data_IF_548858226613
#
_entry.id   IF_548858226613
#
_cell.length_a   1.000
_cell.length_b   1.000
_cell.length_c   1.000
_cell.angle_alpha   90.00
_cell.angle_beta   90.00
_cell.angle_gamma   90.00
#
_symmetry.space_group_name_H-M   'P 1'
#
loop_
_entity.id
_entity.type
_entity.pdbx_description
1 polymer ?
#
# COMPACT_ATOMS: atom_id res chain seq x y z
N UNK A 1 -11.89 16.37 8.56
CA UNK A 1 -11.66 14.92 7.91
C UNK A 1 -11.66 13.60 9.19
N UNK A 2 -13.02 12.57 9.47
CA UNK A 2 -12.70 11.85 10.34
C UNK A 2 -11.43 11.31 10.31
N UNK A 3 -10.72 10.84 11.43
CA UNK A 3 -9.69 9.71 11.17
C UNK A 3 -9.50 8.55 11.91
N UNK A 4 -9.57 7.36 11.77
CA UNK A 4 -9.00 5.89 12.34
C UNK A 4 -8.29 6.05 12.82
N UNK A 5 -7.59 5.50 13.56
CA UNK A 5 -6.14 5.05 14.05
C UNK A 5 -5.94 3.45 14.40
N UNK A 6 -5.29 2.56 14.25
CA UNK A 6 -4.88 1.22 14.89
C UNK A 6 -3.87 1.05 15.38
N UNK A 7 -3.17 0.27 16.54
CA UNK A 7 -2.12 0.27 17.08
C UNK A 7 -1.78 -1.67 17.40
N UNK A 8 -0.59 -1.89 17.71
CA UNK A 8 -0.29 -3.22 17.79
C UNK A 8 1.20 -3.22 17.86
N UNK A 9 1.42 -4.43 19.05
CA UNK A 9 2.83 -4.69 19.82
C UNK A 9 3.17 -5.90 18.97
N UNK A 10 4.40 -5.66 18.12
CA UNK A 10 4.59 -6.63 17.56
C UNK A 10 6.41 -6.94 18.19
N UNK A 11 6.64 -7.95 18.58
CA UNK A 11 8.23 -8.50 19.40
C UNK A 11 8.58 -8.96 18.22
N UNK A 12 9.16 -8.48 17.09
CA UNK A 12 10.10 -8.32 16.30
C UNK A 12 11.45 -7.42 16.34
N UNK A 13 11.98 -8.08 15.54
CA UNK A 13 13.03 -6.67 15.06
C UNK A 13 12.39 -5.42 14.09
N UNK A 14 13.12 -4.38 13.90
CA UNK A 14 12.66 -3.71 13.16
C UNK A 14 12.57 -4.17 11.41
N UNK A 15 13.68 -4.57 11.43
CA UNK A 15 14.24 -4.89 9.67
C UNK A 15 13.06 -6.08 9.42
N UNK A 16 13.03 -6.68 10.02
CA UNK A 16 11.77 -8.14 9.70
C UNK A 16 10.43 -7.52 9.52
N UNK A 17 10.19 -6.60 10.63
CA UNK A 17 8.49 -5.67 10.29
C UNK A 17 8.32 -4.88 9.05
N UNK A 18 9.77 -4.18 9.13
CA UNK A 18 9.66 -3.30 7.74
C UNK A 18 9.91 -4.04 6.25
N UNK A 19 10.99 -5.33 6.11
CA UNK A 19 11.13 -6.30 4.83
C UNK A 19 9.64 -6.77 5.02
N UNK A 20 8.74 -7.26 6.27
CA UNK A 20 7.08 -7.72 5.54
C UNK A 20 6.27 -6.48 5.09
N UNK A 21 6.31 -5.15 5.72
CA UNK A 21 5.68 -3.95 5.19
C UNK A 21 5.74 -3.58 3.72
N UNK A 22 7.20 -3.99 3.76
CA UNK A 22 8.13 -3.69 2.00
C UNK A 22 6.75 -4.84 0.63
N UNK A 23 7.20 -6.36 1.20
CA UNK A 23 6.72 -7.08 0.68
C UNK A 23 5.16 -7.33 0.42
N UNK A 24 4.08 -6.75 1.29
CA UNK A 24 3.06 -6.51 1.33
C UNK A 24 2.55 -5.59 0.46
N UNK A 25 3.13 -4.43 -0.16
CA UNK A 25 2.87 -3.66 -0.84
C UNK A 25 3.11 -3.43 -2.00
N UNK A 26 4.56 -4.50 -2.10
CA UNK A 26 5.29 -4.42 -3.67
C UNK A 26 4.37 -5.46 -3.73
N UNK A 27 4.02 -6.92 -3.45
CA UNK A 27 3.05 -7.72 -3.42
C UNK A 27 1.85 -8.05 -2.85
N UNK A 28 1.04 -7.55 -2.83
CA UNK A 28 -0.59 -7.46 -2.09
C UNK A 28 -1.32 -8.57 -2.36
N UNK A 29 -0.83 -9.51 -3.73
CA UNK A 29 -1.52 -10.05 -4.40
C UNK A 29 -1.23 -11.92 -3.60
N UNK A 30 -0.14 -11.60 -2.56
CA UNK A 30 -0.05 -12.26 -1.18
C UNK A 30 -0.35 -12.72 -0.27
N UNK A 31 -1.11 -11.25 -0.24
CA UNK A 31 -1.90 -10.93 1.25
C UNK A 31 -3.19 -10.11 1.32
N UNK A 32 -3.70 -10.10 0.22
CA UNK A 32 -5.21 -9.47 -0.07
C UNK A 32 -5.74 -10.77 -0.99
N UNK A 33 -6.90 -11.10 -0.61
CA UNK A 33 -7.71 -11.55 -1.50
C UNK A 33 -8.66 -11.21 -2.63
N UNK A 34 -8.43 -12.01 -3.12
CA UNK A 34 -9.82 -10.98 -4.68
C UNK A 34 -8.52 -10.50 -5.66
N UNK A 35 -7.21 -10.52 -5.34
CA UNK A 35 -6.60 -9.38 -6.14
C UNK A 35 -6.51 -10.10 -7.77
N UNK A 36 -6.63 -9.87 -8.97
CA UNK A 36 -6.49 -10.30 -10.32
C UNK A 36 -5.53 -9.88 -10.96
N UNK A 37 -5.45 -8.65 -10.20
CA UNK A 37 -3.92 -8.19 -10.80
C UNK A 37 -2.96 -6.72 -10.43
N UNK A 38 -1.81 -6.82 -9.90
CA UNK A 38 -1.46 -5.92 -9.56
C UNK A 38 -0.22 -5.07 -10.42
N UNK A 39 0.02 -3.98 -10.65
CA UNK A 39 0.73 -2.85 -12.01
C UNK A 39 1.56 -2.04 -10.86
N UNK A 40 2.90 -2.22 -10.73
CA UNK A 40 3.55 -0.75 -10.26
C UNK A 40 4.30 -0.20 -11.23
N UNK A 41 3.96 0.83 -11.32
CA UNK A 41 4.55 2.04 -11.83
C UNK A 41 5.44 3.30 -11.56
N UNK A 42 5.84 4.26 -12.45
CA UNK A 42 6.10 5.41 -11.92
C UNK A 42 7.11 5.43 -11.02
N UNK A 43 8.32 4.79 -10.42
CA UNK A 43 8.85 4.30 -9.52
C UNK A 43 10.41 4.79 -9.62
N UNK A 44 10.25 5.73 -8.76
CA UNK A 44 11.13 6.53 -8.09
C UNK A 44 12.10 6.55 -7.06
N UNK A 45 12.90 5.83 -6.32
CA UNK A 45 13.82 5.71 -5.50
C UNK A 45 12.99 4.75 -4.29
N UNK A 46 12.22 5.41 -3.44
CA UNK A 46 11.14 5.20 -2.44
C UNK A 46 9.76 4.95 -2.59
N UNK A 47 9.47 5.56 -3.87
CA UNK A 47 8.10 6.10 -4.56
C UNK A 47 7.73 5.33 -5.61
N UNK A 48 6.64 5.44 -5.54
CA UNK A 48 5.56 4.68 -6.48
C UNK A 48 4.38 4.36 -6.72
N UNK A 49 3.31 4.26 -8.05
CA UNK A 49 2.47 4.19 -7.99
C UNK A 49 2.14 3.02 -7.93
N UNK A 50 1.13 2.23 -7.53
CA UNK A 50 0.66 0.87 -7.22
C UNK A 50 -1.23 1.06 -7.60
N UNK A 51 -0.89 -0.19 -8.82
CA UNK A 51 -2.72 0.00 -9.29
C UNK A 51 -3.06 -1.95 -9.01
N UNK A 52 -4.01 -1.90 -7.99
CA UNK A 52 -4.36 -3.10 -7.81
C UNK A 52 -6.16 -3.62 -8.89
N UNK A 53 -6.30 -4.36 -9.50
CA UNK A 53 -7.15 -4.89 -10.21
C UNK A 53 -8.12 -6.07 -9.53
N UNK A 54 -9.28 -5.80 -8.74
CA UNK A 54 -9.66 -7.01 -7.83
C UNK A 54 -10.28 -7.70 -9.13
N UNK A 55 -10.65 -9.29 -8.33
CA UNK A 55 -11.62 -9.96 -9.40
C UNK A 55 -13.22 -9.35 -9.65
N UNK A 56 -14.00 -8.71 -9.06
CA UNK A 56 -15.46 -7.79 -9.37
C UNK A 56 -14.85 -6.68 -9.97
N UNK A 57 -13.61 -6.49 -10.79
CA UNK A 57 -13.27 -5.13 -11.42
C UNK A 57 -13.57 -3.94 -11.04
N UNK A 58 -13.26 -4.13 -9.55
CA UNK A 58 -13.09 -2.49 -9.12
C UNK A 58 -11.34 -2.40 -8.84
N UNK A 59 -10.88 -0.90 -8.55
CA UNK A 59 -9.56 -0.75 -9.20
C UNK A 59 -9.19 -0.05 -8.10
N UNK A 60 -8.37 -0.04 -7.53
CA UNK A 60 -7.59 0.95 -6.80
C UNK A 60 -6.22 0.99 -7.39
N UNK A 61 -6.03 2.69 -7.09
CA UNK A 61 -4.86 3.61 -7.53
C UNK A 61 -4.01 4.22 -6.90
N UNK A 62 -3.08 4.22 -5.96
CA UNK A 62 -2.17 4.61 -4.58
C UNK A 62 -0.88 5.14 -5.21
N UNK A 63 -0.66 6.57 -4.66
CA UNK A 63 0.63 6.57 -4.57
C UNK A 63 1.27 6.18 -3.18
N UNK A 64 2.39 5.23 -3.14
CA UNK A 64 3.07 4.83 -1.77
C UNK A 64 4.67 5.65 -1.92
N UNK A 65 4.49 5.90 -0.94
CA UNK A 65 6.28 6.22 -0.07
C UNK A 65 7.06 5.67 1.20
N UNK A 66 8.04 4.92 0.68
CA UNK A 66 8.32 4.10 1.73
C UNK A 66 9.48 4.74 2.31
N UNK A 67 8.96 5.63 3.42
CA UNK A 67 10.04 6.42 4.45
C UNK A 67 10.72 5.53 5.46
N UNK A 68 11.81 5.03 4.84
CA UNK A 68 12.69 3.87 6.11
C UNK A 68 12.97 4.60 7.09
N UNK A 69 13.84 5.80 7.00
CA UNK A 69 14.37 6.47 8.20
C UNK A 69 13.62 6.98 9.61
N UNK A 70 12.32 7.44 8.68
CA UNK A 70 11.39 7.63 9.91
C UNK A 70 10.49 6.33 9.94
N UNK A 71 10.35 4.77 9.64
CA UNK A 71 9.90 3.67 9.57
C UNK A 71 8.30 3.97 8.99
N UNK A 72 8.10 4.87 8.95
CA UNK A 72 6.49 4.88 7.81
C UNK A 72 6.32 4.85 6.62
N UNK A 73 5.00 4.16 6.51
CA UNK A 73 4.81 4.10 4.56
C UNK A 73 3.64 4.60 4.55
N UNK A 74 3.62 5.30 3.69
CA UNK A 74 2.10 6.46 3.40
C UNK A 74 1.80 5.96 1.86
N UNK A 75 0.76 5.35 2.06
CA UNK A 75 -0.07 5.45 0.93
C UNK A 75 -1.46 6.07 0.62
N UNK A 76 -1.31 6.99 -0.31
CA UNK A 76 -2.33 8.03 -0.86
C UNK A 76 -3.19 7.51 -2.30
N UNK A 77 -4.69 7.19 -1.91
CA UNK A 77 -5.16 7.26 -2.74
C UNK A 77 -5.61 8.24 -3.92
N UNK A 78 -5.30 7.46 -5.10
CA UNK A 78 -5.45 8.26 -6.33
C UNK A 78 -6.51 7.94 -7.09
N UNK A 79 -6.96 7.06 -6.91
CA UNK A 79 -8.48 6.74 -7.62
C UNK A 79 -8.74 5.46 -7.12
N UNK A 80 -9.99 5.80 -7.23
CA UNK A 80 -11.08 4.62 -6.79
C UNK A 80 -12.66 4.84 -7.12
N UNK A 81 -13.40 4.27 -7.39
CA UNK A 81 -14.70 3.91 -7.87
C UNK A 81 -15.73 5.14 -7.11
N UNK A 82 -15.52 5.14 -5.58
CA UNK A 82 -15.69 6.00 -4.49
C UNK A 82 -14.98 7.41 -4.36
N UNK A 83 -14.20 7.35 -4.80
CA UNK A 83 -13.14 8.44 -4.37
C UNK A 83 -13.52 9.75 -5.86
N UNK A 84 -14.07 10.80 -4.60
CA UNK A 84 -14.17 12.21 -5.41
C UNK A 84 -13.28 13.05 -4.70
N UNK A 85 -11.81 13.06 -5.36
CA UNK A 85 -11.11 13.40 -5.47
C UNK A 85 -11.39 15.36 -5.30
N UNK A 86 -11.25 15.46 -3.90
CA UNK A 86 -11.49 16.83 -3.28
C UNK A 86 -9.57 17.47 -2.69
#
# INVERSE_FOLDING_TARGET
MPSISHREFIHSRFEIVWDLLVDTIEHPDKYLSNVKSVNISERHNEEFIREIIFENDEHLKEFIVQDKVHGAIICQLKDHLKYNGM
#
